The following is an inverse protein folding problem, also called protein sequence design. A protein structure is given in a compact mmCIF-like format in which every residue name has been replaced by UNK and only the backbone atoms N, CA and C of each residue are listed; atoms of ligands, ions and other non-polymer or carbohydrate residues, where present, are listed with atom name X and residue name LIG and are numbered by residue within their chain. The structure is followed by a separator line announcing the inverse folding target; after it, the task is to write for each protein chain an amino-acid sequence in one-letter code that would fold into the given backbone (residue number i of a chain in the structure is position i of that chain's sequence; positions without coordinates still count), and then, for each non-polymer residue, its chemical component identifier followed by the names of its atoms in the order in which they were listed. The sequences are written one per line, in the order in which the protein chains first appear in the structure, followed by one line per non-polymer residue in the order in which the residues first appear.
data_IF_892760074783
#
_entry.id   IF_892760074783
#
_cell.length_a   1.000
_cell.length_b   1.000
_cell.length_c   1.000
_cell.angle_alpha   90.00
_cell.angle_beta   90.00
_cell.angle_gamma   90.00
#
_symmetry.space_group_name_H-M   'P 1'
#
loop_
_entity.id
_entity.type
_entity.pdbx_description
1 polymer ?
#
# COMPACT_ATOMS: atom_id res chain seq x y z
N UNK A 1 12.37 -13.56 4.98
CA UNK A 1 10.90 -13.10 4.58
C UNK A 1 10.50 -12.62 5.92
N UNK A 2 10.65 -13.73 6.90
CA UNK A 2 9.60 -12.77 8.04
C UNK A 2 9.82 -11.84 8.68
N UNK A 3 11.50 -11.29 8.76
CA UNK A 3 11.35 -9.77 9.32
C UNK A 3 10.70 -8.93 8.21
N UNK A 4 10.37 -8.94 6.55
CA UNK A 4 10.08 -8.29 5.72
C UNK A 4 8.64 -8.04 5.54
N UNK A 5 8.07 -8.90 5.99
CA UNK A 5 6.54 -9.90 6.43
C UNK A 5 6.19 -8.73 7.69
N UNK A 6 6.70 -8.99 8.68
CA UNK A 6 6.63 -8.51 9.83
C UNK A 6 6.52 -6.57 9.78
N UNK A 7 7.11 -6.24 9.36
CA UNK A 7 7.63 -4.47 9.66
C UNK A 7 6.31 -4.43 8.18
N UNK A 8 6.61 -5.04 7.25
CA UNK A 8 5.27 -4.28 6.04
C UNK A 8 3.92 -4.60 6.79
N UNK A 9 3.78 -5.74 7.43
CA UNK A 9 2.29 -5.50 8.44
C UNK A 9 2.29 -4.19 9.37
N UNK A 10 3.30 -3.98 9.99
CA UNK A 10 3.47 -3.26 11.09
C UNK A 10 3.25 -1.37 10.63
N UNK A 11 3.75 -1.31 9.12
CA UNK A 11 3.22 -0.35 8.50
C UNK A 11 1.84 0.09 7.43
N UNK A 12 1.46 -1.10 6.98
CA UNK A 12 0.04 -1.45 6.65
C UNK A 12 -0.87 -1.02 7.70
N UNK A 13 -0.63 -1.22 9.07
CA UNK A 13 -2.11 -1.56 9.65
C UNK A 13 -2.02 0.02 10.47
N UNK A 14 -0.30 0.20 10.74
CA UNK A 14 -0.65 1.44 10.93
C UNK A 14 -1.05 2.80 10.37
N UNK A 15 -0.75 2.83 8.71
CA UNK A 15 -0.61 3.50 8.22
C UNK A 15 -2.60 3.42 8.06
N UNK A 16 -3.06 2.32 7.57
CA UNK A 16 -4.74 2.03 7.73
C UNK A 16 -5.45 2.86 8.52
N UNK A 17 -5.12 2.49 9.71
CA UNK A 17 -5.40 3.32 10.82
C UNK A 17 -5.42 4.65 11.24
N UNK A 18 -4.23 5.44 10.94
CA UNK A 18 -4.02 6.93 10.56
C UNK A 18 -5.15 7.04 9.16
N UNK A 19 -4.98 6.82 8.07
CA UNK A 19 -6.19 6.77 6.83
C UNK A 19 -7.69 6.74 7.78
N UNK A 20 -8.26 5.64 8.34
CA UNK A 20 -9.46 5.15 9.02
C UNK A 20 -9.15 6.71 9.51
N UNK A 21 -8.67 7.35 10.98
CA UNK A 21 -8.89 8.50 11.71
C UNK A 21 -9.04 9.27 10.77
N UNK A 22 -8.09 9.87 9.72
CA UNK A 22 -8.28 10.91 8.97
C UNK A 22 -9.08 11.19 8.11
N UNK A 23 -9.89 9.85 7.68
CA UNK A 23 -11.41 9.72 7.12
C UNK A 23 -12.94 9.99 8.39
N UNK A 24 -12.65 9.69 8.90
CA UNK A 24 -13.18 9.99 9.93
C UNK A 24 -13.39 11.91 10.42
N UNK A 25 -12.04 12.35 10.75
CA UNK A 25 -12.07 13.56 11.07
C UNK A 25 -12.47 14.59 9.93
N UNK A 26 -12.08 14.06 8.51
CA UNK A 26 -12.52 14.71 7.51
C UNK A 26 -14.12 14.29 6.90
N UNK A 27 -14.64 13.68 7.39
CA UNK A 27 -16.42 13.62 7.57
C UNK A 27 -17.13 14.00 8.45
N UNK A 28 -16.06 15.08 9.65
CA UNK A 28 -16.68 16.30 10.81
C UNK A 28 -16.83 17.15 10.00
N UNK A 29 -16.35 17.41 8.51
CA UNK A 29 -16.46 18.91 8.08
C UNK A 29 -14.89 19.97 8.54
N UNK A 30 -13.80 19.02 8.57
CA UNK A 30 -12.26 19.09 8.89
C UNK A 30 -11.38 19.21 7.61
N UNK A 31 -11.90 20.19 6.60
CA UNK A 31 -11.20 19.86 5.51
C UNK A 31 -9.71 19.71 5.55
N UNK A 32 -9.11 20.56 6.28
CA UNK A 32 -7.87 20.41 6.35
C UNK A 32 -6.99 18.84 6.59
N UNK A 33 -7.53 18.33 7.30
CA UNK A 33 -6.87 16.36 7.05
C UNK A 33 -7.36 15.59 5.94
N UNK A 34 -8.02 16.57 4.70
CA UNK A 34 -8.27 15.61 3.42
C UNK A 34 -6.91 15.80 2.81
N UNK A 35 -6.16 16.60 2.50
CA UNK A 35 -4.90 16.67 2.23
C UNK A 35 -3.99 15.29 2.81
N UNK A 36 -4.13 15.19 4.32
CA UNK A 36 -2.92 14.21 4.69
C UNK A 36 -3.66 12.87 4.16
N UNK A 37 -4.57 12.33 3.66
CA UNK A 37 -4.93 11.29 2.87
C UNK A 37 -4.49 11.22 1.66
N UNK A 38 -4.41 11.97 0.89
CA UNK A 38 -3.76 12.14 -0.69
C UNK A 38 -2.16 11.52 -0.17
N UNK A 39 -1.42 12.38 0.74
CA UNK A 39 -0.25 11.85 1.17
C UNK A 39 0.09 10.53 1.96
N UNK A 40 -1.11 9.90 2.88
CA UNK A 40 -0.82 8.79 3.10
C UNK A 40 -1.28 7.64 1.99
N UNK A 41 -2.38 7.59 1.10
CA UNK A 41 -2.34 6.70 0.25
C UNK A 41 -1.31 5.76 -0.43
N UNK A 42 -0.27 6.38 -0.69
CA UNK A 42 0.59 5.90 -1.59
C UNK A 42 1.52 5.17 -0.73
N UNK A 43 1.81 5.84 0.73
CA UNK A 43 2.64 4.72 1.85
C UNK A 43 1.69 3.47 2.29
N UNK A 44 0.52 3.84 2.31
CA UNK A 44 -0.31 2.94 2.93
C UNK A 44 -0.40 1.76 1.61
N UNK A 45 -0.64 2.09 0.01
CA UNK A 45 -0.43 1.37 -0.87
C UNK A 45 0.55 0.70 -1.42
N UNK A 46 1.85 1.04 -0.96
CA UNK A 46 3.05 0.34 -1.05
C UNK A 46 3.29 -0.60 -0.26
N UNK A 47 2.68 0.05 1.16
CA UNK A 47 2.78 -0.97 2.69
C UNK A 47 2.01 -2.52 2.48
N UNK A 48 0.72 -2.27 1.83
CA UNK A 48 0.20 -3.41 1.37
C UNK A 48 0.38 -4.29 0.19
N UNK A 49 0.98 -3.96 -0.74
CA UNK A 49 1.92 -4.45 -2.19
C UNK A 49 2.36 -5.21 -1.37
N UNK A 50 3.64 -4.76 -0.73
CA UNK A 50 4.94 -5.56 0.14
C UNK A 50 4.55 -6.33 0.92
N UNK A 51 3.35 -6.20 1.50
CA UNK A 51 2.72 -7.44 2.60
C UNK A 51 1.64 -8.66 1.79
N UNK A 52 1.41 -7.69 1.21
CA UNK A 52 0.45 -8.91 0.45
C UNK A 52 1.00 -9.41 -0.65
N UNK A 53 2.41 -8.91 -1.36
CA UNK A 53 3.18 -9.90 -2.20
C UNK A 53 3.83 -10.85 -1.60
N UNK A 54 4.57 -10.78 -0.31
CA UNK A 54 4.96 -11.58 0.61
C UNK A 54 4.33 -12.52 1.07
N UNK A 55 2.95 -12.30 1.61
CA UNK A 55 1.97 -13.34 1.91
C UNK A 55 2.19 -14.18 0.99
N UNK A 56 1.77 -14.03 -0.44
CA UNK A 56 0.94 -14.67 -1.45
C UNK A 56 2.93 -15.56 -2.00
N UNK A 57 3.49 -15.14 -2.00
CA UNK A 57 4.91 -15.61 -2.29
C UNK A 57 5.52 -16.86 -1.02
N UNK A 58 5.14 -16.55 -0.24
CA UNK A 58 5.43 -17.83 0.91
C UNK A 58 4.12 -18.38 1.35
N UNK A 59 3.23 -18.48 0.66
CA UNK A 59 2.22 -19.07 0.25
C UNK A 59 2.21 -20.09 -1.01
N UNK A 60 2.85 -19.72 -2.03
CA UNK A 60 3.03 -20.16 -3.20
C UNK A 60 4.52 -21.37 -3.13
N UNK A 61 5.37 -20.53 -2.37
CA UNK A 61 6.54 -21.13 -2.61
C UNK A 61 6.69 -22.52 -1.66
N UNK A 62 6.21 -23.58 -2.04
CA UNK A 62 5.79 -24.95 -1.11
C UNK A 62 7.14 -25.53 -0.57
N UNK A 63 8.54 -25.45 -0.67
CA UNK A 63 9.80 -26.02 -0.73
C UNK A 63 11.00 -25.25 -1.12
N UNK A 64 10.94 -24.83 -2.11
CA UNK A 64 12.07 -23.78 -2.41
C UNK A 64 11.63 -22.15 -3.12
N UNK A 65 13.02 -21.64 -2.94
CA UNK A 65 12.65 -19.88 -3.44
C UNK A 65 12.78 -20.14 -4.57
N UNK A 66 11.55 -19.84 -5.56
CA UNK A 66 11.72 -19.75 -6.70
C UNK A 66 11.80 -18.31 -6.78
N UNK A 67 13.13 -17.59 -7.66
CA UNK A 67 13.30 -16.56 -8.19
C UNK A 67 12.23 -15.89 -9.41
N UNK A 68 11.76 -17.31 -10.00
CA UNK A 68 10.85 -16.95 -11.04
C UNK A 68 9.41 -16.55 -10.74
N UNK A 69 9.14 -17.06 -9.38
CA UNK A 69 7.97 -17.05 -9.29
C UNK A 69 7.74 -15.24 -8.19
N UNK A 70 9.22 -14.84 -7.57
CA UNK A 70 9.46 -13.88 -6.68
C UNK A 70 8.92 -13.03 -8.17
N UNK A 71 9.58 -13.07 -9.60
CA UNK A 71 9.86 -12.14 -10.23
C UNK A 71 8.15 -12.06 -10.76
N UNK A 72 7.35 -13.07 -11.20
CA UNK A 72 5.97 -13.27 -11.77
C UNK A 72 4.79 -12.51 -10.37
N UNK A 73 5.14 -12.44 -9.46
CA UNK A 73 4.43 -11.95 -8.32
C UNK A 73 4.66 -10.36 -8.41
N UNK A 74 6.30 -9.74 -8.28
CA UNK A 74 6.55 -8.78 -7.76
C UNK A 74 6.34 -7.67 -8.89
N UNK A 75 6.28 -8.25 -10.79
CA UNK A 75 6.57 -7.26 -11.55
C UNK A 75 5.18 -6.75 -11.67
N UNK A 76 3.86 -7.61 -11.48
CA UNK A 76 2.16 -7.42 -11.84
C UNK A 76 2.19 -6.19 -10.71
N UNK A 77 2.47 -6.34 -9.32
CA UNK A 77 2.62 -5.18 -8.05
C UNK A 77 3.43 -3.79 -8.79
N UNK A 78 4.36 -4.14 -9.17
CA UNK A 78 5.16 -2.87 -9.26
C UNK A 78 3.97 -2.20 -10.40
N UNK A 79 3.81 -2.81 -11.71
CA UNK A 79 2.99 -2.52 -12.40
C UNK A 79 1.95 -1.61 -11.51
N UNK A 80 1.02 -2.36 -11.14
CA UNK A 80 -0.14 -1.73 -10.47
C UNK A 80 0.38 -0.31 -9.30
N UNK A 81 1.59 -0.63 -8.68
CA UNK A 81 2.03 0.70 -8.00
C UNK A 81 2.40 1.82 -8.39
N UNK A 82 2.62 1.53 -9.95
CA UNK A 82 3.10 2.77 -11.24
C UNK A 82 1.81 3.15 -11.50
N UNK A 83 0.82 2.63 -11.75
CA UNK A 83 -0.69 2.91 -12.03
C UNK A 83 -1.12 3.68 -10.86
N UNK A 84 -1.21 3.01 -9.96
CA UNK A 84 -1.79 4.00 -8.71
C UNK A 84 -0.73 5.11 -8.11
N UNK A 85 0.31 5.09 -8.30
CA UNK A 85 1.01 6.27 -8.10
C UNK A 85 1.07 7.59 -8.89
N UNK A 86 0.82 7.09 -9.96
CA UNK A 86 0.37 7.87 -11.34
C UNK A 86 -1.04 8.83 -11.45
N UNK A 87 -2.18 7.54 -10.87
CA UNK A 87 -3.48 8.33 -11.01
C UNK A 87 -2.93 9.08 -9.39
N UNK A 88 -2.61 8.91 -8.34
CA UNK A 88 -2.29 9.84 -7.45
C UNK A 88 -1.61 10.90 -7.48
N UNK A 89 -0.84 11.28 -8.77
CA UNK A 89 -0.38 12.67 -8.72
C UNK A 89 -0.86 13.12 -9.84
N UNK A 90 -1.19 12.69 -11.17
CA UNK A 90 -1.64 13.34 -12.82
C UNK A 90 -3.22 13.01 -12.32
N UNK A 91 -3.91 12.43 -11.44
CA UNK A 91 -5.54 13.30 -11.27
C UNK A 91 -5.47 13.66 -9.69
N UNK A 92 -4.91 14.77 -9.03
CA UNK A 92 -5.10 15.23 -7.92
C UNK A 92 -6.84 15.27 -7.82
N UNK A 93 -7.31 14.98 -7.24
CA UNK A 93 -8.63 14.73 -6.46
C UNK A 93 -9.00 16.36 -6.19
N UNK A 94 -9.64 16.91 -6.75
CA UNK A 94 -10.29 18.34 -6.14
C UNK A 94 -9.13 19.20 -5.76
N UNK A 95 -8.48 19.66 -6.60
CA UNK A 95 -8.55 21.48 -6.60
C UNK A 95 -9.83 22.21 -6.85
N UNK A 96 -11.11 22.41 -5.50
CA UNK A 96 -12.39 22.55 -5.92
C UNK A 96 -12.07 23.99 -4.54
#
# INVERSE_FOLDING_TARGET
MDTLRRVSAFFFYLLGIAVIVLILLSRRGMFRYAAGLNILDLPLLFAGMLFGGSSLYVSLAHEKKSAALLIFIFLPLTVLFGFFAYLNFAMPFAED
#
